data_IF_058256451068
#
_entry.id   IF_058256451068
#
_cell.length_a   1.000
_cell.length_b   1.000
_cell.length_c   1.000
_cell.angle_alpha   90.00
_cell.angle_beta   90.00
_cell.angle_gamma   90.00
#
_symmetry.space_group_name_H-M   'P 1'
#
loop_
_entity.id
_entity.type
_entity.pdbx_description
1 polymer ?
#
# COMPACT_ATOMS: atom_id res chain seq x y z
N UNK A 1 -3.16 7.11 4.79
CA UNK A 1 -2.41 8.47 4.53
C UNK A 1 -1.08 8.90 4.01
N UNK A 2 -0.69 9.83 3.17
CA UNK A 2 0.04 10.11 2.47
C UNK A 2 1.32 10.09 3.00
N UNK A 3 2.20 9.26 2.19
CA UNK A 3 3.62 9.02 3.09
C UNK A 3 3.69 8.13 4.22
N UNK A 4 2.85 6.95 3.98
CA UNK A 4 2.14 6.09 5.18
C UNK A 4 2.84 4.36 4.28
N UNK A 5 3.28 3.60 5.07
CA UNK A 5 3.30 1.80 4.88
C UNK A 5 1.97 1.93 4.66
N UNK A 6 1.26 1.21 3.71
CA UNK A 6 0.18 0.15 3.45
C UNK A 6 0.05 -1.09 3.74
N UNK A 7 -0.58 -1.83 4.64
CA UNK A 7 -0.48 -2.80 4.84
C UNK A 7 -2.09 -3.95 4.29
N UNK A 8 -1.12 -5.30 3.30
CA UNK A 8 -2.20 -6.20 2.98
C UNK A 8 -1.73 -7.43 3.74
N UNK A 9 -3.43 -8.29 4.75
CA UNK A 9 -2.93 -8.98 4.79
C UNK A 9 -2.68 -10.70 4.07
N UNK A 10 -2.69 -11.49 4.69
CA UNK A 10 -2.15 -12.58 3.23
C UNK A 10 -3.54 -13.05 3.31
N UNK A 11 -3.55 -13.23 1.43
CA UNK A 11 -4.50 -13.10 0.97
C UNK A 11 -5.41 -11.95 0.53
N UNK A 12 -5.33 -10.59 1.03
CA UNK A 12 -6.23 -9.96 0.68
C UNK A 12 -5.87 -8.27 -0.55
N UNK A 13 -6.84 -8.30 -1.10
CA UNK A 13 -6.69 -8.10 -2.54
C UNK A 13 -5.54 -8.35 -3.27
N UNK A 14 -5.58 -9.89 -3.66
CA UNK A 14 -4.54 -10.35 -3.90
C UNK A 14 -3.17 -10.85 -3.62
N UNK A 15 -2.72 -10.05 -2.44
CA UNK A 15 -1.57 -10.30 -1.70
C UNK A 15 -1.49 -11.45 -1.60
N UNK A 16 -0.10 -12.18 -1.52
CA UNK A 16 0.92 -13.01 -1.04
C UNK A 16 0.20 -13.51 0.01
N UNK A 17 -0.10 -15.30 -0.36
CA UNK A 17 -0.96 -15.79 0.63
C UNK A 17 -0.65 -16.07 2.00
N UNK A 18 0.73 -16.41 1.90
CA UNK A 18 1.78 -16.53 3.37
C UNK A 18 2.02 -15.24 4.14
N UNK A 19 2.62 -14.17 3.11
CA UNK A 19 3.28 -13.15 3.37
C UNK A 19 2.35 -11.65 3.66
N UNK A 20 1.03 -11.91 2.79
CA UNK A 20 0.74 -10.51 2.79
C UNK A 20 1.56 -9.64 1.77
N UNK A 21 1.05 -8.24 2.04
CA UNK A 21 2.15 -7.21 0.85
C UNK A 21 1.91 -5.90 2.01
N UNK A 22 3.05 -5.54 1.57
CA UNK A 22 3.22 -3.82 2.13
C UNK A 22 3.46 -2.77 0.98
N UNK A 23 2.86 -2.21 0.24
CA UNK A 23 3.47 -0.70 -0.12
C UNK A 23 3.62 1.10 0.37
N UNK A 24 3.83 1.71 -0.52
CA UNK A 24 4.48 2.87 -0.13
C UNK A 24 2.86 3.61 -0.28
N UNK A 25 2.50 4.68 0.20
CA UNK A 25 1.31 5.49 -0.55
C UNK A 25 2.13 6.65 -0.66
N UNK A 26 1.83 6.89 -2.08
CA UNK A 26 2.01 8.42 -2.70
C UNK A 26 0.87 9.45 -2.78
N UNK A 27 -0.26 8.82 -2.84
CA UNK A 27 -1.21 9.65 -2.98
C UNK A 27 -2.26 9.46 -2.41
N UNK A 28 -3.41 10.08 -1.35
CA UNK A 28 -4.83 10.07 -1.39
C UNK A 28 -5.08 10.84 -2.32
N UNK A 29 -6.48 10.27 -3.01
CA UNK A 29 -6.84 11.22 -4.02
C UNK A 29 -8.12 11.56 -3.10
N UNK A 30 -9.12 12.41 -4.17
CA UNK A 30 -10.41 13.22 -3.16
C UNK A 30 -11.05 12.49 -2.93
N UNK A 31 -11.75 11.50 -3.71
CA UNK A 31 -12.62 10.06 -3.97
C UNK A 31 -12.20 9.62 -2.38
N UNK A 32 -10.86 9.36 -2.11
CA UNK A 32 -10.64 8.35 -1.01
C UNK A 32 -9.74 7.38 -1.54
N UNK A 33 -9.72 6.92 -2.54
CA UNK A 33 -8.67 6.22 -3.42
C UNK A 33 -7.65 6.60 -3.31
N UNK A 34 -6.46 5.50 -3.25
CA UNK A 34 -5.13 5.58 -3.03
C UNK A 34 -4.14 5.23 -4.28
N UNK A 35 -3.03 6.33 -4.53
CA UNK A 35 -2.20 5.69 -5.48
C UNK A 35 -0.54 4.66 -4.87
N UNK A 36 -0.75 3.90 -4.87
CA UNK A 36 0.72 3.45 -4.72
C UNK A 36 2.06 2.62 -5.16
N UNK A 37 3.30 3.07 -4.79
CA UNK A 37 4.11 2.55 -5.49
C UNK A 37 4.44 0.74 -4.31
N UNK A 38 5.11 0.34 -5.04
CA UNK A 38 4.47 -1.17 -4.34
C UNK A 38 6.36 -2.14 -5.83
N UNK A 39 6.80 -2.97 -4.97
CA UNK A 39 8.00 -3.69 -6.00
C UNK A 39 7.69 -5.48 -5.84
N UNK A 40 8.38 -5.97 -6.83
CA UNK A 40 8.22 -7.28 -6.88
C UNK A 40 6.37 -7.85 -7.77
N UNK A 41 6.00 -7.46 -7.78
CA UNK A 41 3.94 -7.76 -7.80
C UNK A 41 3.58 -7.96 -9.03
N UNK A 42 4.34 -6.91 -9.99
CA UNK A 42 4.61 -7.05 -11.40
C UNK A 42 5.69 -7.95 -11.76
N UNK A 43 6.75 -8.31 -11.54
CA UNK A 43 7.81 -9.24 -11.83
C UNK A 43 9.14 -9.02 -10.65
N UNK A 44 10.12 -10.01 -10.97
CA UNK A 44 11.12 -9.93 -9.29
C UNK A 44 11.73 -8.83 -10.25
N UNK A 45 11.95 -7.82 -8.90
CA UNK A 45 12.69 -6.37 -9.41
C UNK A 45 12.35 -5.30 -9.69
N UNK A 46 11.03 -5.36 -10.50
CA UNK A 46 10.17 -4.59 -10.65
C UNK A 46 9.71 -3.74 -9.55
N UNK A 47 9.73 -2.55 -9.64
CA UNK A 47 9.02 -1.13 -9.05
C UNK A 47 7.71 -1.14 -9.90
N UNK A 48 6.39 -1.13 -9.45
CA UNK A 48 5.43 -0.68 -9.94
C UNK A 48 4.37 0.18 -9.28
N UNK A 49 3.72 0.93 -9.95
CA UNK A 49 2.36 2.10 -9.29
C UNK A 49 0.77 1.50 -9.49
N UNK A 50 -0.16 1.55 -8.73
CA UNK A 50 -1.19 1.37 -9.09
C UNK A 50 -2.20 2.20 -7.87
N UNK A 51 -3.58 2.38 -8.62
CA UNK A 51 -4.68 2.94 -7.89
C UNK A 51 -5.41 1.52 -7.01
N UNK A 52 -5.82 1.78 -6.04
CA UNK A 52 -6.57 1.01 -5.03
C UNK A 52 -7.75 2.13 -5.26
N UNK A 53 -9.00 1.15 -5.24
CA UNK A 53 -10.36 2.49 -4.97
C UNK A 53 -10.31 2.79 -3.33
N UNK A 54 -11.62 3.54 -3.02
CA UNK A 54 -11.78 4.00 -2.13
C UNK A 54 -12.17 2.82 -0.77
N UNK A 55 -13.17 2.01 -1.38
CA UNK A 55 -13.58 1.22 -0.75
C UNK A 55 -13.01 -0.10 -0.19
N UNK A 56 -11.68 -0.50 -0.71
CA UNK A 56 -10.55 -0.98 -0.52
C UNK A 56 -9.31 -0.33 0.04
N UNK A 57 -9.32 0.62 -0.17
CA UNK A 57 -8.37 1.58 0.63
C UNK A 57 -8.75 1.85 2.02
N UNK A 58 -10.18 2.08 2.63
CA UNK A 58 -10.53 1.93 3.57
C UNK A 58 -10.98 0.57 4.37
N UNK A 59 -10.42 -0.51 3.56
CA UNK A 59 -10.50 -1.63 4.48
C UNK A 59 -9.02 -1.71 5.09
N UNK A 60 -7.67 -1.26 4.57
CA UNK A 60 -6.40 -1.75 4.88
C UNK A 60 -5.67 -0.88 6.18
N UNK A 61 -4.57 -1.57 6.53
CA UNK A 61 -3.59 -1.02 7.56
C UNK A 61 -3.20 0.46 7.26
N UNK A 62 -2.29 0.99 8.19
CA UNK A 62 -1.58 2.22 7.52
C UNK A 62 -0.51 2.64 8.70
N UNK A 63 0.81 2.37 8.52
CA UNK A 63 1.68 2.73 9.25
C UNK A 63 2.27 3.97 9.26
N UNK A 64 1.85 4.85 9.68
CA UNK A 64 2.80 6.55 9.84
C UNK A 64 4.33 5.97 10.29
N UNK A 65 5.21 6.57 9.31
CA UNK A 65 6.48 6.50 9.84
C UNK A 65 6.65 7.85 11.15
N UNK A 66 7.17 7.66 12.49
CA UNK A 66 7.42 8.53 13.00
C UNK A 66 9.34 9.05 12.26
N UNK A 67 8.88 10.19 12.25
CA UNK A 67 10.23 11.16 12.89
C UNK A 67 10.70 10.94 13.91
N UNK A 68 10.85 9.61 14.69
CA UNK A 68 11.80 10.12 16.04
C UNK A 68 12.95 10.74 15.01
N UNK A 69 13.37 11.81 15.49
CA UNK A 69 14.58 12.93 15.67
C UNK A 69 15.30 12.14 16.66
N UNK A 70 16.58 11.19 16.19
CA UNK A 70 17.41 10.79 17.35
C UNK A 70 17.76 12.01 18.47
#
# INVERSE_FOLDING_TARGET
>A
KVHSAVVFNPNELGADRYYGHVAFVEKVNRDGSIVVSESNVRGLGVISFRTIDAKDAAQLDYISGDLATE
#
